data_IF_374981110866
#
_entry.id   IF_374981110866
#
_cell.length_a   1.000
_cell.length_b   1.000
_cell.length_c   1.000
_cell.angle_alpha   90.00
_cell.angle_beta   90.00
_cell.angle_gamma   90.00
#
_symmetry.space_group_name_H-M   'P 1'
#
loop_
_entity.id
_entity.type
_entity.pdbx_description
1 polymer ?
#
# COMPACT_ATOMS: atom_id res chain seq x y z
N UNK A 1 0.84 -5.18 -11.13
CA UNK A 1 1.47 -4.51 -11.70
C UNK A 1 2.86 -5.03 -11.16
N UNK A 2 3.81 -5.20 -11.82
CA UNK A 2 5.56 -5.07 -10.50
C UNK A 2 5.29 -3.53 -10.55
N UNK A 3 6.51 -3.33 -8.94
CA UNK A 3 6.57 -1.54 -8.71
C UNK A 3 8.13 -1.63 -8.71
N UNK A 4 8.98 -2.79 -9.30
CA UNK A 4 10.21 -2.63 -9.32
C UNK A 4 11.28 -3.33 -8.72
N UNK A 5 12.22 -3.14 -8.90
CA UNK A 5 13.41 -4.38 -8.00
C UNK A 5 13.82 -3.45 -6.51
N UNK A 6 14.95 -4.09 -5.44
CA UNK A 6 14.96 -3.20 -4.69
C UNK A 6 15.75 -2.50 -5.07
N UNK A 7 16.03 -0.91 -4.49
CA UNK A 7 17.05 0.22 -4.80
C UNK A 7 16.54 0.80 -5.48
N UNK A 8 14.97 0.50 -6.22
CA UNK A 8 14.19 1.50 -7.95
C UNK A 8 13.82 2.47 -6.93
N UNK A 9 13.61 3.86 -7.27
CA UNK A 9 12.75 4.99 -7.17
C UNK A 9 11.44 4.98 -7.97
N UNK A 10 10.14 4.72 -7.00
CA UNK A 10 8.87 4.53 -7.57
C UNK A 10 8.06 6.06 -6.81
N UNK A 11 7.07 6.56 -7.85
CA UNK A 11 6.19 7.57 -7.35
C UNK A 11 5.26 6.68 -7.09
N UNK A 12 4.53 7.25 -6.12
CA UNK A 12 3.60 6.56 -5.99
C UNK A 12 2.28 8.03 -5.28
N UNK A 13 0.93 7.39 -5.31
CA UNK A 13 -0.43 7.94 -4.93
C UNK A 13 -0.99 7.31 -3.97
N UNK A 14 -0.75 8.40 -2.79
CA UNK A 14 -1.42 8.05 -1.13
C UNK A 14 -2.97 8.67 -0.87
N UNK A 15 -3.89 7.64 -1.11
CA UNK A 15 -5.06 8.20 -0.64
C UNK A 15 -5.25 7.92 0.57
N UNK A 16 -5.14 9.35 1.43
CA UNK A 16 -5.21 9.64 3.12
C UNK A 16 -6.66 10.39 3.41
N UNK A 17 -7.46 9.35 4.09
CA UNK A 17 -8.70 9.86 4.82
C UNK A 17 -8.34 9.94 6.21
N UNK A 18 -8.49 11.10 6.83
CA UNK A 18 -8.05 11.55 8.37
C UNK A 18 -8.79 12.50 8.70
N UNK A 19 -9.66 12.55 10.02
CA UNK A 19 -10.17 14.02 10.33
C UNK A 19 -11.49 14.41 9.27
N UNK A 20 -12.13 14.25 8.07
CA UNK A 20 -12.34 15.31 7.56
C UNK A 20 -11.16 15.65 6.35
N UNK A 21 -9.93 15.35 6.43
CA UNK A 21 -8.97 15.31 5.07
C UNK A 21 -9.33 13.90 4.36
N UNK A 22 -9.56 14.22 2.79
CA UNK A 22 -9.64 13.34 2.04
C UNK A 22 -8.94 13.75 0.63
N UNK A 23 -7.58 13.58 0.52
CA UNK A 23 -6.64 13.82 -0.53
C UNK A 23 -5.93 12.46 -0.62
N UNK A 24 -4.96 13.22 -2.33
CA UNK A 24 -4.44 11.84 -2.84
C UNK A 24 -3.24 12.83 -2.70
N UNK A 25 -2.28 12.67 -1.81
CA UNK A 25 -0.65 12.63 -2.08
C UNK A 25 -0.18 11.85 -3.14
N UNK A 26 0.99 12.91 -3.46
CA UNK A 26 2.28 11.72 -4.91
C UNK A 26 3.63 11.76 -4.09
N UNK A 27 3.67 10.98 -3.67
CA UNK A 27 5.08 10.77 -2.91
C UNK A 27 6.20 10.21 -3.48
N UNK A 28 7.30 10.43 -3.62
CA UNK A 28 8.69 9.22 -3.89
C UNK A 28 9.29 9.26 -3.24
N UNK A 29 9.33 7.75 -3.32
CA UNK A 29 9.53 6.13 -2.31
C UNK A 29 10.77 5.37 -3.21
N UNK A 30 11.87 4.92 -2.40
CA UNK A 30 12.63 3.72 -2.59
C UNK A 30 12.04 2.23 -2.26
N UNK A 31 12.02 1.44 -3.35
CA UNK A 31 11.60 0.18 -2.66
C UNK A 31 13.07 -0.80 -1.45
N UNK A 32 12.80 -0.66 -0.69
CA UNK A 32 13.44 -1.49 0.23
C UNK A 32 13.38 -2.89 0.29
N UNK A 33 11.99 -3.73 0.55
CA UNK A 33 11.68 -5.15 0.35
C UNK A 33 10.95 -5.54 -0.55
N UNK A 34 10.89 -6.26 -0.76
CA UNK A 34 9.88 -7.59 -2.15
C UNK A 34 10.11 -8.60 -1.30
N UNK A 35 8.81 -9.42 -1.70
CA UNK A 35 8.19 -10.54 -1.35
C UNK A 35 7.20 -11.20 -2.46
N UNK A 36 7.48 -12.15 -3.06
CA UNK A 36 6.62 -12.62 -3.93
C UNK A 36 6.00 -13.93 -2.94
N UNK A 37 4.52 -13.55 -3.45
CA UNK A 37 3.52 -14.93 -3.17
C UNK A 37 2.90 -15.36 -3.66
N UNK A 38 2.30 -16.81 -3.91
CA UNK A 38 1.40 -17.43 -4.82
C UNK A 38 -0.08 -17.24 -3.98
N UNK A 39 -0.67 -16.40 -4.25
CA UNK A 39 -2.35 -16.38 -3.97
C UNK A 39 -3.52 -17.38 -4.98
N UNK A 40 -4.49 -17.74 -4.56
CA UNK A 40 -5.61 -18.30 -5.27
C UNK A 40 -6.94 -17.58 -5.15
N UNK A 41 -6.64 -16.69 -6.71
CA UNK A 41 -7.89 -15.84 -7.04
C UNK A 41 -8.68 -16.45 -7.56
N UNK A 42 -10.47 -16.29 -7.18
CA UNK A 42 -11.71 -16.66 -7.55
C UNK A 42 -11.35 -16.13 -9.38
N UNK A 43 -12.05 -17.47 -10.09
CA UNK A 43 -12.15 -16.69 -11.99
C UNK A 43 -13.69 -16.38 -12.03
N UNK A 44 -13.68 -14.70 -12.19
CA UNK A 44 -15.31 -14.02 -11.89
C UNK A 44 -15.76 -14.51 -13.50
N UNK A 45 -16.06 -15.91 -13.49
CA UNK A 45 -16.16 -16.21 -15.06
C UNK A 45 -17.64 -16.94 -15.12
N UNK A 46 -18.97 -16.48 -16.12
CA UNK A 46 -20.19 -17.39 -16.14
C UNK A 46 -20.23 -18.84 -16.08
N UNK A 47 -20.50 -19.87 -15.18
CA UNK A 47 -20.05 -21.17 -14.85
C UNK A 47 -19.14 -22.02 -14.40
N UNK A 48 -17.98 -20.96 -13.75
CA UNK A 48 -17.01 -21.08 -13.25
C UNK A 48 -17.18 -21.26 -11.73
N UNK A 49 -18.21 -21.04 -10.80
CA UNK A 49 -18.50 -21.01 -9.61
C UNK A 49 -17.66 -21.82 -8.98
N UNK A 50 -16.46 -21.37 -7.40
CA UNK A 50 -16.05 -22.20 -7.24
C UNK A 50 -14.15 -22.28 -7.62
N UNK A 51 -14.30 -21.81 -8.95
CA UNK A 51 -12.44 -22.15 -9.48
C UNK A 51 -11.89 -21.06 -9.13
N UNK A 52 -10.02 -21.71 -8.82
CA UNK A 52 -9.17 -20.66 -8.40
C UNK A 52 -8.21 -20.71 -9.12
N UNK A 53 -7.77 -19.66 -9.51
CA UNK A 53 -6.26 -19.74 -10.24
C UNK A 53 -5.18 -19.30 -9.83
N UNK A 54 -4.07 -19.68 -9.22
CA UNK A 54 -2.79 -19.43 -8.80
C UNK A 54 -2.31 -18.03 -9.42
N UNK A 55 -2.13 -16.77 -9.13
CA UNK A 55 -1.47 -15.79 -9.23
C UNK A 55 -0.50 -15.01 -8.42
N UNK A 56 0.60 -14.49 -8.72
CA UNK A 56 1.79 -14.15 -7.98
C UNK A 56 1.28 -12.80 -7.35
N UNK A 57 1.27 -12.28 -5.85
CA UNK A 57 1.07 -11.42 -5.10
C UNK A 57 2.92 -10.91 -4.58
N UNK A 58 2.65 -9.40 -4.75
CA UNK A 58 3.88 -9.15 -4.74
C UNK A 58 3.78 -8.18 -3.55
N UNK A 59 4.25 -8.31 -2.43
CA UNK A 59 4.86 -7.57 -1.25
C UNK A 59 5.83 -6.34 -0.82
N UNK A 60 5.49 -5.16 -1.27
CA UNK A 60 6.76 -4.23 -1.15
C UNK A 60 6.81 -3.57 -0.08
N UNK A 61 8.00 -3.27 0.64
CA UNK A 61 7.89 -2.26 1.47
C UNK A 61 8.92 -1.07 1.20
N UNK A 62 8.66 -0.02 1.28
CA UNK A 62 9.17 1.48 0.87
C UNK A 62 9.72 2.22 2.19
N UNK A 63 10.70 3.12 1.45
CA UNK A 63 11.16 4.03 2.52
C UNK A 63 10.95 5.33 1.34
N UNK A 64 9.86 6.37 2.02
CA UNK A 64 9.56 7.55 1.96
C UNK A 64 10.66 8.46 1.46
N UNK A 65 11.54 9.40 0.65
CA UNK A 65 12.50 9.81 -0.09
C UNK A 65 12.82 11.60 0.50
N UNK A 66 11.39 11.86 -0.35
CA UNK A 66 11.44 13.48 0.09
C UNK A 66 9.85 13.81 0.51
N UNK A 67 9.77 13.65 1.74
CA UNK A 67 8.23 14.19 2.65
C UNK A 67 8.56 15.76 2.65
N UNK A 68 7.32 16.66 2.87
CA UNK A 68 7.17 17.77 3.32
C UNK A 68 7.05 17.83 4.52
N UNK A 69 7.17 18.57 5.47
CA UNK A 69 6.55 18.83 6.99
C UNK A 69 5.46 18.33 7.23
N UNK A 70 4.33 19.10 6.07
CA UNK A 70 3.01 18.50 6.41
C UNK A 70 2.78 17.38 5.81
N UNK A 71 3.39 16.72 4.65
CA UNK A 71 3.20 15.31 4.01
C UNK A 71 3.67 14.46 5.11
N UNK A 72 4.54 14.47 6.42
CA UNK A 72 5.15 13.67 7.46
C UNK A 72 3.82 13.85 8.64
N UNK A 73 3.33 14.98 8.92
CA UNK A 73 2.31 15.29 9.47
C UNK A 73 0.97 14.28 9.14
N UNK A 74 0.93 14.28 8.04
CA UNK A 74 -0.56 13.70 7.75
C UNK A 74 -0.78 12.28 7.75
N UNK A 75 0.53 11.98 7.09
CA UNK A 75 0.79 10.01 6.83
C UNK A 75 0.97 9.82 8.45
N UNK A 76 1.60 10.17 9.18
CA UNK A 76 1.56 10.05 10.63
C UNK A 76 0.26 9.74 11.68
N UNK A 77 -0.34 11.39 11.46
CA UNK A 77 -1.93 11.16 11.66
C UNK A 77 -2.50 10.13 11.35
N UNK A 78 -2.71 9.58 10.08
CA UNK A 78 -3.32 8.59 9.39
C UNK A 78 -2.92 7.43 9.53
N UNK A 79 -1.45 7.10 10.11
CA UNK A 79 -0.84 5.69 10.57
C UNK A 79 -1.64 5.44 12.19
N UNK A 80 -1.18 6.55 13.23
CA UNK A 80 -1.98 6.77 14.03
C UNK A 80 -3.21 6.33 14.27
N UNK A 81 -3.64 7.06 13.45
CA UNK A 81 -5.43 7.02 13.53
C UNK A 81 -6.27 5.27 13.31
N UNK A 82 -5.45 4.85 12.01
CA UNK A 82 -5.18 3.35 11.78
C UNK A 82 -5.09 2.49 12.79
N UNK A 83 -3.95 2.55 13.70
CA UNK A 83 -3.30 1.99 14.94
C UNK A 83 -4.28 1.34 15.88
N UNK A 84 -5.33 3.27 16.26
CA UNK A 84 -5.90 3.18 16.94
C UNK A 84 -7.30 2.66 16.83
N UNK A 85 -7.80 2.60 15.78
CA UNK A 85 -8.76 1.68 15.39
C UNK A 85 -8.54 0.09 15.10
N UNK A 86 -7.72 -0.30 15.11
CA UNK A 86 -6.76 -1.46 15.33
C UNK A 86 -6.78 -1.88 16.91
N UNK A 87 -6.75 -1.00 17.81
CA UNK A 87 -6.43 -1.52 19.21
C UNK A 87 -5.13 -1.18 19.49
N UNK A 88 -4.29 -1.08 18.66
CA UNK A 88 -2.63 -0.94 18.66
C UNK A 88 -2.44 0.05 19.92
N UNK A 89 -2.74 0.88 19.33
CA UNK A 89 -2.22 2.39 20.75
C UNK A 89 -3.61 2.67 21.27
N UNK A 90 -3.38 3.07 22.57
CA UNK A 90 -4.72 3.51 23.37
C UNK A 90 -4.68 4.88 23.74
#
# INVERSE_FOLDING_TARGET
HDLGTIGEYCRMALKLNVEGFDEVIKVCSEICYREETTVQVPLNMPGEEGLTRPTSMFTFGVKFVDLTKEQVLLITAYIYRSLYEQGKVM
#
